data_IF_991689633556
#
_entry.id   IF_991689633556
#
_cell.length_a   1.000
_cell.length_b   1.000
_cell.length_c   1.000
_cell.angle_alpha   90.00
_cell.angle_beta   90.00
_cell.angle_gamma   90.00
#
_symmetry.space_group_name_H-M   'P 1'
#
loop_
_entity.id
_entity.type
_entity.pdbx_description
1 polymer ?
#
# COMPACT_ATOMS: atom_id res chain seq x y z
N UNK A 1 -9.57 -13.22 6.69
CA UNK A 1 -8.39 -13.94 6.12
C UNK A 1 -8.65 -14.49 5.08
N UNK A 2 -9.89 -15.04 4.74
CA UNK A 2 -9.97 -16.06 3.60
C UNK A 2 -9.70 -14.98 2.29
N UNK A 3 -10.80 -13.64 2.47
CA UNK A 3 -10.93 -12.98 1.29
C UNK A 3 -9.11 -12.35 0.64
N UNK A 4 -8.69 -11.88 1.30
CA UNK A 4 -7.37 -11.11 0.86
C UNK A 4 -6.43 -12.47 0.05
N UNK A 5 -6.51 -13.79 1.04
CA UNK A 5 -5.47 -14.88 -0.05
C UNK A 5 -6.75 -14.94 -1.57
N UNK A 6 -7.85 -15.37 -1.45
CA UNK A 6 -8.55 -15.67 -2.85
C UNK A 6 -8.13 -14.48 -3.47
N UNK A 7 -7.90 -13.29 -3.37
CA UNK A 7 -8.27 -12.06 -4.37
C UNK A 7 -6.44 -12.43 -4.93
N UNK A 8 -5.89 -12.86 -3.97
CA UNK A 8 -4.52 -12.76 -4.17
C UNK A 8 -4.29 -14.15 -5.23
N UNK A 9 -5.02 -15.62 -5.36
CA UNK A 9 -5.02 -16.25 -6.01
C UNK A 9 -5.59 -16.11 -7.68
N UNK A 10 -6.75 -15.55 -7.18
CA UNK A 10 -7.07 -14.51 -8.56
C UNK A 10 -6.21 -14.10 -9.41
N UNK A 11 -5.75 -12.88 -8.72
CA UNK A 11 -4.64 -12.37 -9.38
C UNK A 11 -3.82 -13.01 -10.01
N UNK A 12 -2.67 -13.69 -8.95
CA UNK A 12 -1.78 -14.93 -9.66
C UNK A 12 -2.68 -15.53 -10.99
N UNK A 13 -3.65 -16.30 -10.82
CA UNK A 13 -4.10 -16.62 -11.99
C UNK A 13 -3.96 -15.59 -13.29
N UNK A 14 -4.56 -14.42 -13.13
CA UNK A 14 -5.13 -13.52 -14.38
C UNK A 14 -4.03 -13.10 -14.93
N UNK A 15 -2.86 -12.25 -13.67
CA UNK A 15 -1.87 -11.40 -13.83
C UNK A 15 -0.31 -12.49 -14.28
N UNK A 16 -0.07 -13.41 -13.57
CA UNK A 16 0.78 -14.24 -13.55
C UNK A 16 0.83 -15.00 -14.50
N UNK A 17 0.02 -15.62 -14.84
CA UNK A 17 -0.13 -17.44 -15.82
C UNK A 17 -1.38 -16.27 -17.36
N UNK A 18 -2.37 -15.84 -16.83
CA UNK A 18 -2.81 -15.40 -17.99
C UNK A 18 -2.37 -14.30 -18.83
N UNK A 19 -1.92 -13.42 -18.26
CA UNK A 19 -1.12 -11.98 -18.79
C UNK A 19 0.48 -12.18 -18.91
N UNK A 20 0.92 -13.11 -18.46
CA UNK A 20 2.48 -13.53 -17.90
C UNK A 20 3.13 -12.09 -17.83
N UNK A 21 2.47 -11.71 -17.06
CA UNK A 21 3.10 -10.29 -16.37
C UNK A 21 4.42 -10.81 -15.42
N UNK A 22 4.57 -11.80 -15.29
CA UNK A 22 6.17 -12.25 -14.64
C UNK A 22 6.96 -12.06 -15.29
N UNK A 23 7.25 -12.09 -16.16
CA UNK A 23 8.46 -11.85 -17.81
C UNK A 23 8.75 -9.99 -16.75
N UNK A 24 9.83 -10.81 -16.24
CA UNK A 24 10.95 -9.46 -15.44
C UNK A 24 11.17 -9.18 -14.21
N UNK A 25 9.87 -10.15 -12.97
CA UNK A 25 9.32 -9.81 -12.05
C UNK A 25 10.35 -11.04 -11.16
N UNK A 26 11.31 -10.93 -10.85
CA UNK A 26 11.56 -12.27 -9.87
C UNK A 26 10.83 -12.50 -8.71
N UNK A 27 10.50 -13.81 -8.35
CA UNK A 27 9.35 -14.17 -7.50
C UNK A 27 7.84 -13.32 -7.56
N UNK A 28 7.39 -13.02 -8.88
CA UNK A 28 5.98 -12.99 -8.70
C UNK A 28 5.19 -13.24 -7.76
N UNK A 29 5.08 -14.59 -7.45
CA UNK A 29 3.89 -14.40 -6.18
C UNK A 29 4.06 -13.93 -5.10
N UNK A 30 5.36 -13.61 -4.67
CA UNK A 30 5.80 -12.98 -3.21
C UNK A 30 5.26 -11.70 -3.82
N UNK A 31 6.09 -11.19 -4.55
CA UNK A 31 5.55 -9.49 -5.08
C UNK A 31 4.18 -9.08 -5.14
N UNK A 32 3.21 -10.00 -6.17
CA UNK A 32 1.60 -9.87 -5.92
C UNK A 32 1.06 -9.95 -4.32
N UNK A 33 1.50 -10.77 -4.22
CA UNK A 33 0.64 -11.65 -2.98
C UNK A 33 0.99 -10.02 -1.35
N UNK A 34 2.25 -9.84 -1.58
CA UNK A 34 2.33 -8.52 -0.51
C UNK A 34 1.83 -7.15 -0.87
N UNK A 35 1.81 -6.69 -1.99
CA UNK A 35 0.59 -5.62 -2.75
C UNK A 35 -0.30 -5.64 -1.97
N UNK A 36 -0.76 -6.81 -2.45
CA UNK A 36 -2.51 -7.31 -2.15
C UNK A 36 -2.61 -7.36 -0.59
N UNK A 37 -1.95 -7.35 -0.03
CA UNK A 37 -2.06 -7.42 1.79
C UNK A 37 -1.46 -5.85 2.03
N UNK A 38 -0.91 -5.52 1.80
CA UNK A 38 -0.50 -3.92 2.26
C UNK A 38 -1.63 -2.93 1.61
N UNK A 39 -1.95 -3.54 0.38
CA UNK A 39 -2.99 -3.10 -0.29
C UNK A 39 -4.15 -2.39 0.59
N UNK A 40 -4.89 -3.67 0.90
CA UNK A 40 -6.07 -4.21 1.22
C UNK A 40 -6.23 -3.57 2.31
N UNK A 41 -5.05 -3.43 3.51
CA UNK A 41 -4.97 -2.52 4.90
C UNK A 41 -5.84 -1.99 4.77
N UNK A 42 -5.03 -0.58 3.87
CA UNK A 42 -5.32 0.64 3.49
C UNK A 42 -6.97 0.74 2.82
N UNK A 43 -7.12 -0.28 2.47
CA UNK A 43 -8.45 0.08 1.48
C UNK A 43 -9.49 -0.48 2.19
N UNK A 44 -9.44 -1.15 2.96
CA UNK A 44 -10.35 -1.68 4.46
C UNK A 44 -10.35 -0.14 5.39
N UNK A 45 -9.08 0.33 5.72
CA UNK A 45 -9.31 1.29 6.37
C UNK A 45 -9.92 2.44 6.07
N UNK A 46 -9.89 2.33 4.47
CA UNK A 46 -10.38 4.08 4.09
C UNK A 46 -12.07 3.80 3.67
N UNK A 47 -12.43 1.99 3.70
CA UNK A 47 -14.03 2.05 3.16
C UNK A 47 -14.51 2.10 4.84
N UNK A 48 -14.35 1.38 5.74
CA UNK A 48 -14.45 1.16 6.75
C UNK A 48 -14.99 2.60 7.92
N UNK A 49 -13.65 3.33 7.65
CA UNK A 49 -13.62 5.01 8.41
C UNK A 49 -14.91 5.60 7.45
N UNK A 50 -15.39 5.67 6.51
CA UNK A 50 -16.37 6.32 5.98
C UNK A 50 -17.53 5.74 6.15
N UNK A 51 -18.01 4.58 6.80
CA UNK A 51 -19.18 3.94 7.24
C UNK A 51 -19.18 4.25 8.84
N UNK A 52 -18.30 4.17 9.49
CA UNK A 52 -18.12 3.67 10.69
C UNK A 52 -19.04 4.84 11.72
N UNK A 53 -18.89 6.07 11.51
CA UNK A 53 -19.89 6.85 12.25
C UNK A 53 -21.50 6.65 11.52
N UNK A 54 -21.77 6.46 11.04
CA UNK A 54 -23.20 5.67 10.81
C UNK A 54 -23.57 4.53 11.24
N UNK A 55 -22.65 3.53 10.95
CA UNK A 55 -22.66 2.48 11.74
C UNK A 55 -22.99 2.30 12.98
N UNK A 56 -22.40 3.20 13.93
CA UNK A 56 -22.46 3.28 15.13
C UNK A 56 -23.27 4.80 16.03
N UNK A 57 -24.25 5.01 15.08
CA UNK A 57 -25.08 6.20 15.53
C UNK A 57 -25.56 6.23 16.32
N UNK A 58 -26.05 4.99 17.50
CA UNK A 58 -26.77 4.52 18.36
C UNK A 58 -26.26 4.57 19.30
N UNK A 59 -24.53 4.10 19.27
CA UNK A 59 -23.13 4.20 20.02
C UNK A 59 -23.15 5.34 20.71
N UNK A 60 -22.85 6.21 19.53
CA UNK A 60 -22.67 7.48 19.79
C UNK A 60 -23.30 8.59 20.45
N UNK A 61 -24.86 8.04 20.46
CA UNK A 61 -26.00 8.86 21.01
C UNK A 61 -26.48 8.48 22.31
N UNK A 62 -25.70 6.89 22.68
CA UNK A 62 -26.13 6.62 24.31
C UNK A 62 -25.12 6.59 24.80
N UNK A 63 -23.50 7.01 24.32
CA UNK A 63 -22.44 7.33 25.05
C UNK A 63 -21.46 8.72 24.80
N UNK A 64 -21.08 9.30 25.88
CA UNK A 64 -20.65 10.48 25.66
C UNK A 64 -19.22 10.03 25.62
N UNK A 65 -18.78 10.09 24.26
CA UNK A 65 -16.92 9.43 24.36
C UNK A 65 -16.60 10.33 23.32
N UNK A 66 -15.19 10.79 23.18
CA UNK A 66 -14.61 11.25 21.85
C UNK A 66 -14.94 10.38 20.78
N UNK A 67 -15.78 10.89 19.54
CA UNK A 67 -16.43 10.11 18.47
C UNK A 67 -14.57 9.91 17.72
N UNK A 68 -13.81 10.59 17.78
CA UNK A 68 -12.67 10.43 16.89
C UNK A 68 -12.29 8.66 17.34
N UNK A 69 -12.64 8.25 18.44
CA UNK A 69 -12.10 7.14 18.87
C UNK A 69 -12.32 5.79 18.29
N UNK A 70 -13.67 6.05 17.27
CA UNK A 70 -14.46 5.08 16.73
C UNK A 70 -13.57 4.76 15.09
N UNK A 71 -13.26 5.61 14.70
CA UNK A 71 -11.95 5.43 13.05
C UNK A 71 -11.19 4.83 13.53
N UNK A 72 -10.64 5.24 14.93
CA UNK A 72 -9.23 4.86 15.05
C UNK A 72 -9.36 3.71 15.62
N UNK A 73 -10.29 2.88 16.09
CA UNK A 73 -10.57 1.54 16.93
C UNK A 73 -10.71 0.70 15.59
N UNK A 74 -11.74 1.10 14.50
CA UNK A 74 -11.21 0.26 13.31
C UNK A 74 -9.79 -0.06 12.58
N UNK A 75 -9.25 1.34 12.21
CA UNK A 75 -7.94 0.74 11.94
C UNK A 75 -7.16 0.17 12.69
N UNK A 76 -7.56 0.05 13.91
CA UNK A 76 -6.44 -0.84 14.86
C UNK A 76 -7.01 -2.18 14.50
N UNK A 77 -8.61 -2.64 14.51
CA UNK A 77 -8.69 -3.72 13.72
C UNK A 77 -7.97 -4.27 12.53
N UNK A 78 -8.34 -3.24 11.85
CA UNK A 78 -8.12 -3.68 10.47
C UNK A 78 -6.34 -4.07 10.65
N UNK A 79 -5.31 -3.21 11.75
CA UNK A 79 -3.94 -3.32 11.46
C UNK A 79 -4.09 -4.83 12.19
N UNK A 80 -4.36 -5.35 13.10
CA UNK A 80 -4.36 -6.66 13.83
C UNK A 80 -4.34 -7.41 12.68
N UNK A 81 -5.75 -7.39 12.14
CA UNK A 81 -5.97 -8.70 10.36
C UNK A 81 -4.84 -8.61 9.59
N UNK A 82 -4.02 -7.28 9.32
CA UNK A 82 -3.05 -7.24 8.61
C UNK A 82 -2.09 -7.88 9.16
N UNK A 83 -1.57 -8.10 10.68
CA UNK A 83 -0.48 -8.51 11.30
C UNK A 83 -0.77 -9.92 11.17
N UNK A 84 -2.20 -11.04 11.25
CA UNK A 84 -2.57 -11.93 11.13
C UNK A 84 -1.98 -12.19 9.73
N UNK A 85 -2.13 -11.26 8.72
CA UNK A 85 -2.18 -11.55 7.01
C UNK A 85 -0.55 -11.98 6.99
N UNK A 86 0.19 -11.17 7.76
CA UNK A 86 1.77 -11.55 7.74
C UNK A 86 2.30 -13.06 7.97
N UNK A 87 1.43 -13.36 9.17
CA UNK A 87 1.95 -15.07 9.05
C UNK A 87 1.94 -16.01 8.33
N UNK A 88 0.79 -15.46 7.46
CA UNK A 88 0.79 -16.62 5.98
C UNK A 88 1.60 -15.59 4.93
N UNK A 89 2.27 -14.15 4.80
CA UNK A 89 2.66 -13.92 3.96
C UNK A 89 4.16 -14.50 3.99
N UNK A 90 4.98 -14.46 5.46
CA UNK A 90 5.99 -14.98 5.93
C UNK A 90 6.45 -16.26 5.29
N UNK A 91 5.55 -17.39 5.19
CA UNK A 91 5.95 -18.39 4.39
C UNK A 91 5.73 -18.67 2.93
N UNK A 92 4.95 -17.78 2.35
CA UNK A 92 4.89 -17.60 0.96
C UNK A 92 6.37 -16.97 0.79
N UNK A 93 6.27 -16.24 1.00
CA UNK A 93 7.97 -15.30 0.76
C UNK A 93 9.19 -16.12 0.98
N UNK A 94 9.34 -17.01 2.27
CA UNK A 94 10.52 -18.22 1.96
C UNK A 94 10.44 -19.60 1.14
N UNK A 95 9.04 -19.97 0.96
CA UNK A 95 9.03 -20.92 -0.20
C UNK A 95 9.33 -20.41 -1.86
N UNK A 96 8.99 -18.94 -1.65
CA UNK A 96 9.37 -18.55 -3.04
C UNK A 96 10.75 -18.16 -3.46
N UNK A 97 11.88 -18.26 -2.15
CA UNK A 97 13.28 -18.35 -2.42
C UNK A 97 13.66 -17.40 -2.11
N UNK A 98 12.98 -16.47 -1.11
CA UNK A 98 13.65 -15.25 -0.46
C UNK A 98 13.82 -15.08 0.64
N UNK A 99 15.86 -14.76 0.95
CA UNK A 99 16.81 -14.89 1.95
C UNK A 99 15.77 -14.33 2.93
N UNK A 100 15.99 -14.87 4.39
CA UNK A 100 15.77 -13.79 5.68
C UNK A 100 16.37 -13.58 5.85
N UNK A 101 16.51 -12.00 6.21
CA UNK A 101 17.65 -11.11 6.18
C UNK A 101 17.24 -9.52 7.29
N UNK A 102 18.29 -9.34 8.20
CA UNK A 102 18.26 -8.08 8.88
C UNK A 102 16.80 -7.53 8.20
N UNK A 103 16.97 -7.01 6.97
CA UNK A 103 15.95 -5.58 6.55
C UNK A 103 14.62 -6.19 6.97
N UNK A 104 13.92 -7.49 6.97
CA UNK A 104 12.86 -7.72 7.74
C UNK A 104 12.87 -6.93 8.81
N UNK A 105 13.29 -6.23 9.90
CA UNK A 105 13.52 -5.39 11.09
C UNK A 105 12.89 -4.16 10.21
N UNK A 106 13.17 -3.32 9.41
CA UNK A 106 12.62 -2.52 8.70
C UNK A 106 10.78 -2.64 8.44
N UNK A 107 10.46 -3.41 8.59
CA UNK A 107 8.93 -4.23 8.16
C UNK A 107 8.23 -3.22 9.07
N UNK A 108 8.30 -3.39 10.39
CA UNK A 108 7.64 -2.90 11.50
C UNK A 108 7.29 -1.14 11.49
N UNK A 109 8.82 -0.15 10.95
CA UNK A 109 8.46 1.32 11.42
C UNK A 109 7.59 1.38 9.95
N UNK A 110 7.79 0.37 8.60
CA UNK A 110 6.81 0.90 7.65
C UNK A 110 5.68 0.69 8.01
N UNK A 111 5.21 -0.42 8.50
CA UNK A 111 3.97 -0.72 8.76
C UNK A 111 3.00 -0.01 10.06
N UNK A 112 3.98 1.09 11.05
CA UNK A 112 3.76 1.49 11.38
C UNK A 112 3.13 3.16 11.12
N UNK A 113 4.09 3.76 9.86
CA UNK A 113 4.23 4.87 9.43
C UNK A 113 2.64 4.46 8.36
N UNK A 114 2.30 3.48 7.56
CA UNK A 114 1.23 2.87 7.09
C UNK A 114 -0.21 3.22 8.07
N UNK A 115 0.18 2.68 9.15
CA UNK A 115 -1.09 2.77 10.16
C UNK A 115 -1.29 4.17 10.38
N UNK A 116 -0.52 4.83 10.71
CA UNK A 116 -0.55 6.36 11.35
C UNK A 116 -1.01 6.87 9.80
N UNK A 117 -0.77 6.88 8.73
CA UNK A 117 -1.49 6.68 7.19
C UNK A 117 -2.89 6.92 7.69
N UNK A 118 -3.25 5.33 7.46
CA UNK A 118 -4.90 5.10 7.21
C UNK A 118 -5.57 5.29 8.68
N UNK A 119 -4.68 5.84 9.69
CA UNK A 119 -5.32 6.51 10.97
C UNK A 119 -6.14 8.08 10.45
N UNK A 120 -5.46 8.92 9.82
CA UNK A 120 -5.23 10.00 8.85
C UNK A 120 -6.30 10.05 7.93
N UNK A 121 -6.02 8.89 7.18
CA UNK A 121 -7.06 8.75 6.05
C UNK A 121 -8.96 8.29 6.72
N UNK A 122 -8.65 7.48 7.98
CA UNK A 122 -9.92 7.32 8.16
C UNK A 122 -10.65 8.20 8.72
N UNK A 123 -9.99 8.98 9.67
CA UNK A 123 -10.78 10.27 10.16
C UNK A 123 -11.02 11.42 8.83
N UNK A 124 -10.40 11.52 7.90
CA UNK A 124 -10.79 12.39 7.23
C UNK A 124 -12.24 11.60 6.37
N UNK A 125 -12.49 9.81 5.92
CA UNK A 125 -13.05 9.63 5.38
C UNK A 125 -14.30 9.67 6.07
N UNK A 126 -14.27 9.44 7.64
CA UNK A 126 -15.15 9.27 8.45
C UNK A 126 -16.17 10.30 8.79
N UNK A 127 -15.64 11.59 8.44
CA UNK A 127 -15.90 13.48 8.34
C UNK A 127 -16.77 13.29 7.25
N UNK A 128 -15.92 12.63 5.84
CA UNK A 128 -17.19 12.91 4.31
C UNK A 128 -17.95 11.90 4.45
N UNK A 129 -18.05 11.00 4.91
CA UNK A 129 -19.50 9.71 5.28
C UNK A 129 -20.24 10.12 5.92
N UNK A 130 -20.11 10.83 6.93
CA UNK A 130 -21.45 11.10 8.36
C UNK A 130 -21.69 11.71 7.35
N UNK A 131 -21.31 12.91 6.63
CA UNK A 131 -22.08 14.16 5.65
C UNK A 131 -22.73 13.62 4.70
N UNK A 132 -22.15 12.89 3.89
CA UNK A 132 -23.34 12.23 2.81
C UNK A 132 -23.08 10.87 2.34
N UNK A 133 -24.20 9.87 2.25
CA UNK A 133 -24.39 8.76 2.20
C UNK A 133 -23.90 8.14 0.56
N UNK A 134 -24.37 8.81 -0.42
CA UNK A 134 -23.77 8.46 -1.41
C UNK A 134 -22.36 8.45 -1.68
N UNK A 135 -21.32 9.22 -1.10
CA UNK A 135 -20.04 9.21 -0.80
C UNK A 135 -19.37 7.95 -0.02
N UNK A 136 -20.15 7.77 0.75
CA UNK A 136 -19.50 6.85 1.12
C UNK A 136 -19.81 5.26 0.68
N UNK A 137 -21.10 5.39 -0.03
CA UNK A 137 -21.08 4.11 -1.47
C UNK A 137 -19.90 3.92 -2.89
N UNK A 138 -20.11 5.08 -2.92
CA UNK A 138 -18.82 5.04 -3.94
C UNK A 138 -17.38 5.01 -3.84
N UNK A 139 -16.85 5.15 -2.15
CA UNK A 139 -15.43 4.70 -1.72
C UNK A 139 -14.80 3.28 -2.06
N UNK A 140 -15.71 2.67 -1.95
CA UNK A 140 -15.04 1.25 -2.85
C UNK A 140 -15.10 0.63 -4.11
N UNK A 141 -15.74 1.56 -4.70
CA UNK A 141 -15.34 1.37 -6.44
C UNK A 141 -14.16 2.42 -6.58
N UNK A 142 -14.11 4.06 -6.19
CA UNK A 142 -12.53 4.29 -6.06
C UNK A 142 -11.97 3.75 -5.62
N UNK A 143 -11.66 3.07 -4.75
CA UNK A 143 -10.48 2.06 -4.30
C UNK A 143 -9.91 1.00 -5.05
N UNK A 144 -11.05 0.45 -5.58
CA UNK A 144 -10.68 -0.75 -6.57
C UNK A 144 -9.91 -0.22 -7.90
N UNK A 145 -10.47 0.94 -8.52
CA UNK A 145 -10.15 1.56 -9.31
C UNK A 145 -8.37 1.80 -8.57
N UNK A 146 -8.48 2.50 -7.93
CA UNK A 146 -7.08 3.02 -7.19
C UNK A 146 -5.94 2.09 -7.01
N UNK A 147 -6.57 0.56 -6.76
CA UNK A 147 -5.29 -0.49 -6.46
C UNK A 147 -4.95 -0.70 -8.09
N UNK A 148 -5.17 -0.05 -9.03
CA UNK A 148 -4.86 -0.34 -10.49
C UNK A 148 -3.16 0.26 -10.46
N UNK A 149 -3.82 1.93 -9.66
CA UNK A 149 -2.70 3.06 -10.21
C UNK A 149 -1.67 2.62 -9.02
N UNK A 150 -1.77 1.24 -8.37
CA UNK A 150 -0.39 1.78 -6.77
C UNK A 150 0.70 0.52 -7.25
N UNK A 151 0.43 0.08 -8.35
CA UNK A 151 1.67 -0.88 -8.50
C UNK A 151 1.52 -2.14 -8.10
N UNK A 152 0.32 -2.65 -7.78
CA UNK A 152 -0.02 -3.72 -6.91
C UNK A 152 0.62 -4.76 -7.76
N UNK A 153 0.05 -5.11 -9.17
CA UNK A 153 -0.26 -6.27 -9.90
C UNK A 153 1.76 -6.24 -10.78
N UNK A 154 1.93 -5.09 -10.88
CA UNK A 154 2.63 -4.83 -11.99
C UNK A 154 3.54 -4.23 -11.42
N UNK A 155 5.30 -3.54 -11.98
CA UNK A 155 6.09 -2.92 -11.49
C UNK A 155 5.99 -1.69 -12.26
N UNK A 156 5.78 -0.50 -11.28
CA UNK A 156 5.55 0.79 -12.17
C UNK A 156 6.90 1.03 -12.97
N UNK A 157 8.31 0.54 -12.61
CA UNK A 157 9.49 0.85 -13.17
C UNK A 157 9.36 -0.23 -15.06
N UNK A 158 8.68 -0.64 -14.97
CA UNK A 158 8.76 -2.12 -16.08
C UNK A 158 7.32 -1.11 -17.10
N UNK A 159 6.85 -0.06 -16.72
CA UNK A 159 5.67 0.57 -17.78
C UNK A 159 6.52 1.42 -18.85
N UNK A 160 5.90 1.07 -20.30
CA UNK A 160 6.57 1.90 -21.02
C UNK A 160 7.31 3.16 -21.20
N UNK A 161 8.22 3.39 -21.81
CA UNK A 161 9.02 4.69 -21.89
C UNK A 161 8.03 5.83 -22.78
N UNK A 162 6.88 5.66 -23.16
CA UNK A 162 6.31 5.91 -23.99
C UNK A 162 5.70 7.27 -23.09
N UNK A 163 5.18 6.52 -21.84
CA UNK A 163 4.86 7.42 -20.52
C UNK A 163 5.78 8.46 -19.91
N UNK A 164 5.00 9.74 -19.75
CA UNK A 164 5.85 10.84 -19.46
C UNK A 164 6.32 10.65 -18.08
N UNK A 165 7.82 11.11 -17.75
CA UNK A 165 8.35 10.93 -16.29
C UNK A 165 7.40 11.08 -15.99
N UNK A 166 7.07 12.46 -15.37
CA UNK A 166 5.75 12.83 -14.38
C UNK A 166 4.98 11.88 -14.04
N UNK A 167 4.15 11.37 -14.99
CA UNK A 167 3.14 10.18 -14.53
C UNK A 167 3.70 9.12 -13.77
N UNK A 168 4.83 8.61 -14.35
CA UNK A 168 5.75 8.08 -13.64
C UNK A 168 5.85 8.20 -12.26
N UNK A 169 6.21 9.57 -12.15
CA UNK A 169 6.72 9.75 -10.59
C UNK A 169 5.43 9.97 -9.68
N UNK A 170 4.10 10.50 -10.31
CA UNK A 170 3.09 10.78 -10.06
C UNK A 170 2.64 9.06 -8.82
N UNK A 171 2.60 8.07 -10.28
CA UNK A 171 2.18 6.91 -9.87
C UNK A 171 3.20 6.08 -8.28
N UNK A 172 4.87 6.42 -9.00
CA UNK A 172 5.33 6.20 -6.96
C UNK A 172 5.52 6.98 -5.97
N UNK A 173 5.01 7.86 -6.18
CA UNK A 173 5.00 8.38 -4.97
C UNK A 173 3.23 8.35 -4.67
N UNK A 174 2.47 7.78 -5.04
CA UNK A 174 1.28 7.65 -4.61
C UNK A 174 1.36 7.07 -3.34
N UNK A 175 0.43 7.48 -2.07
CA UNK A 175 0.68 6.96 -0.52
C UNK A 175 0.66 5.36 -0.51
N UNK A 176 -0.02 4.75 -1.30
CA UNK A 176 -0.40 3.12 -1.30
C UNK A 176 0.53 2.58 -2.21
N UNK A 177 1.00 2.96 -3.43
CA UNK A 177 2.05 2.38 -4.09
C UNK A 177 3.82 2.90 -2.71
N UNK A 178 4.04 3.73 -1.90
CA UNK A 178 4.90 3.85 -1.42
C UNK A 178 5.17 2.97 0.03
N UNK A 179 4.07 2.88 0.43
CA UNK A 179 4.14 1.88 1.39
C UNK A 179 4.12 0.59 1.22
N UNK A 180 3.54 0.16 -0.15
CA UNK A 180 3.62 -1.36 -0.95
C UNK A 180 5.20 -1.59 -1.30
N UNK A 181 6.50 -0.35 -1.85
CA UNK A 181 7.38 -0.85 -2.36
C UNK A 181 8.38 -0.40 -1.23
N UNK A 182 8.01 0.13 0.34
CA UNK A 182 8.82 0.17 1.00
C UNK A 182 8.45 -1.52 1.89
N UNK A 183 7.92 -1.85 2.12
CA UNK A 183 7.66 -3.40 2.58
C UNK A 183 8.16 -4.17 1.65
N UNK A 184 7.81 -4.01 -0.13
CA UNK A 184 8.95 -5.04 -0.97
C UNK A 184 10.35 -5.18 -0.39
N UNK A 185 10.67 -3.61 -0.57
CA UNK A 185 11.98 -3.42 0.03
C UNK A 185 12.44 -4.03 1.45
N UNK A 186 11.70 -3.94 2.39
CA UNK A 186 12.03 -4.76 3.02
C UNK A 186 12.17 -6.20 3.37
N UNK A 187 11.51 -6.70 2.41
CA UNK A 187 11.22 -8.64 2.57
C UNK A 187 11.31 -9.14 1.49
N UNK A 188 11.56 -8.38 0.63
CA UNK A 188 11.91 -9.22 -0.51
C UNK A 188 13.51 -8.48 -1.07
N UNK A 189 14.53 -9.13 -0.99
CA UNK A 189 16.04 -9.31 -1.10
C UNK A 189 16.22 -9.30 -2.85
N UNK A 190 15.11 -9.40 -3.67
CA UNK A 190 15.56 -9.49 -5.00
C UNK A 190 14.84 -8.12 -5.83
N UNK A 191 13.94 -7.47 -4.81
CA UNK A 191 13.58 -6.08 -4.84
C UNK A 191 14.60 -4.69 -4.33
N UNK A 192 16.02 -5.25 -3.69
CA UNK A 192 16.33 -3.86 -3.11
C UNK A 192 17.58 -3.48 -4.19
N UNK A 193 17.53 -1.89 -4.38
CA UNK A 193 18.26 -1.23 -5.33
C UNK A 193 19.56 -1.58 -5.16
N UNK A 194 20.00 -2.01 -4.03
CA UNK A 194 21.70 -2.55 -3.36
C UNK A 194 21.83 -3.58 -2.03
N UNK A 195 21.91 -4.66 -2.55
CA UNK A 195 22.06 -6.02 -1.69
C UNK A 195 23.78 -6.13 -2.12
N UNK A 196 24.62 -5.60 -1.02
CA UNK A 196 26.23 -6.13 -1.13
C UNK A 196 25.71 -7.50 -1.00
N UNK A 197 26.40 -8.30 -2.12
CA UNK A 197 26.79 -9.36 -2.28
C UNK A 197 25.45 -10.19 -3.16
N UNK A 198 24.52 -9.50 -3.18
CA UNK A 198 23.72 -10.26 -4.30
C UNK A 198 24.65 -10.26 -5.45
N UNK A 199 24.53 -11.50 -6.46
CA UNK A 199 24.78 -11.65 -7.77
C UNK A 199 23.65 -10.86 -8.43
N UNK A 200 23.66 -9.50 -8.77
CA UNK A 200 21.82 -8.72 -8.84
C UNK A 200 22.10 -9.17 -9.99
N UNK A 201 20.83 -10.45 -10.39
CA UNK A 201 20.60 -10.42 -12.01
C UNK A 201 20.28 -9.59 -12.73
N UNK A 202 19.86 -8.42 -11.93
CA UNK A 202 19.52 -7.21 -12.37
C UNK A 202 21.01 -6.10 -12.81
N UNK A 203 21.94 -6.16 -11.89
CA UNK A 203 23.07 -5.82 -12.53
C UNK A 203 24.00 -6.09 -13.30
N UNK A 204 23.90 -7.90 -13.32
CA UNK A 204 24.33 -8.54 -14.13
C UNK A 204 23.89 -8.03 -16.06
N UNK A 205 22.95 -8.33 -15.76
CA UNK A 205 21.88 -7.88 -16.92
C UNK A 205 21.72 -6.32 -17.21
N UNK A 206 21.90 -5.46 -16.72
CA UNK A 206 22.16 -4.16 -16.95
C UNK A 206 23.56 -3.76 -17.28
N UNK A 207 24.98 -4.64 -16.47
CA UNK A 207 25.59 -4.69 -17.53
C UNK A 207 26.25 -5.26 -18.78
N UNK A 208 25.74 -6.48 -18.90
CA UNK A 208 25.78 -6.91 -20.18
C UNK A 208 25.00 -5.92 -21.32
N UNK A 209 23.52 -5.42 -21.08
CA UNK A 209 22.54 -4.27 -21.99
C UNK A 209 23.11 -3.36 -22.23
N UNK A 210 23.93 -2.57 -20.90
CA UNK A 210 24.94 -1.50 -21.28
C UNK A 210 25.61 -1.87 -22.58
N UNK A 211 25.96 -2.53 -22.88
CA UNK A 211 26.73 -3.11 -24.23
C UNK A 211 25.86 -3.61 -25.30
N UNK A 212 24.74 -3.40 -25.50
CA UNK A 212 23.96 -3.40 -26.19
C UNK A 212 23.17 -2.94 -26.83
N UNK A 213 22.59 -1.23 -25.78
CA UNK A 213 21.61 -0.06 -26.20
C UNK A 213 20.22 -0.96 -26.77
N UNK A 214 19.50 -1.47 -25.73
CA UNK A 214 18.14 -1.89 -25.94
C UNK A 214 17.16 -0.74 -25.02
N UNK A 215 16.58 0.07 -25.50
CA UNK A 215 16.13 1.02 -24.77
C UNK A 215 15.20 0.44 -24.01
N UNK A 216 14.53 -0.46 -24.05
CA UNK A 216 13.49 -1.16 -23.32
C UNK A 216 13.79 -1.85 -21.73
N UNK A 217 14.97 -2.04 -21.62
CA UNK A 217 15.45 -2.52 -20.42
C UNK A 217 16.46 -1.18 -19.79
N UNK A 218 16.98 -0.59 -20.71
CA UNK A 218 17.34 0.68 -19.52
C UNK A 218 16.33 1.31 -18.52
N UNK A 219 14.83 0.81 -18.67
CA UNK A 219 14.01 1.62 -17.62
C UNK A 219 14.01 0.58 -16.41
N UNK A 220 14.51 -0.75 -16.08
CA UNK A 220 15.01 -1.85 -15.38
C UNK A 220 16.22 -1.30 -14.57
N UNK A 221 17.12 -0.67 -15.15
CA UNK A 221 18.52 -0.11 -14.34
C UNK A 221 18.07 0.72 -13.27
N UNK A 222 17.38 1.61 -13.74
CA UNK A 222 17.55 2.85 -12.58
C UNK A 222 16.07 3.19 -12.04
N UNK A 223 16.02 2.69 -10.89
CA UNK A 223 14.86 2.98 -9.94
C UNK A 223 14.67 4.62 -10.62
N UNK A 224 13.08 4.44 -10.35
CA UNK A 224 12.38 5.47 -10.74
C UNK A 224 12.53 6.90 -9.32
N UNK A 225 12.41 5.94 -8.11
CA UNK A 225 12.70 6.86 -7.12
C UNK A 225 13.60 5.60 -5.98
N UNK A 226 14.47 6.39 -5.65
CA UNK A 226 15.39 5.96 -4.20
C UNK A 226 14.61 5.84 -3.25
N UNK A 227 15.33 4.49 -2.48
CA UNK A 227 14.97 3.80 -1.28
C UNK A 227 14.64 5.28 -0.39
N UNK A 228 15.44 5.61 -0.14
CA UNK A 228 15.52 7.41 0.39
C UNK A 228 14.39 8.25 0.28
N UNK A 229 14.39 8.24 -1.06
CA UNK A 229 13.02 9.30 -1.38
C UNK A 229 11.64 7.95 -0.74
N UNK A 230 11.73 7.18 -0.81
CA UNK A 230 10.38 6.50 -0.40
C UNK A 230 10.35 6.78 0.68
N UNK A 231 11.25 6.41 1.77
CA UNK A 231 11.19 6.90 3.32
C UNK A 231 10.62 8.30 3.44
N UNK A 232 11.31 8.91 3.27
CA UNK A 232 10.67 11.10 3.44
C UNK A 232 9.13 11.15 2.81
N UNK A 233 9.08 10.11 1.53
CA UNK A 233 7.77 10.33 0.87
C UNK A 233 6.60 9.39 1.91
N UNK A 234 7.16 8.65 2.24
CA UNK A 234 6.17 7.65 3.46
C UNK A 234 6.12 8.20 4.75
N UNK A 235 7.03 8.93 5.60
CA UNK A 235 6.95 9.85 6.61
C UNK A 235 6.00 11.04 6.46
N UNK A 236 6.62 11.60 5.19
CA UNK A 236 5.63 12.81 5.07
C UNK A 236 3.69 12.56 4.44
N UNK A 237 3.56 11.52 4.16
CA UNK A 237 2.28 11.08 3.50
C UNK A 237 1.46 10.39 5.08
N UNK A 238 2.54 9.82 5.74
CA UNK A 238 1.73 9.99 7.01
C UNK A 238 1.32 10.76 8.24
N UNK A 239 2.60 11.89 8.29
CA UNK A 239 2.03 13.02 8.72
C UNK A 239 1.10 14.13 8.78
N UNK A 240 1.10 14.41 7.29
CA UNK A 240 0.09 15.34 6.20
C UNK A 240 -0.78 14.82 6.51
N UNK A 241 -1.29 13.10 6.25
CA UNK A 241 -2.66 12.80 6.14
C UNK A 241 -3.15 12.53 7.62
N UNK A 242 -2.27 12.31 8.90
CA UNK A 242 -2.54 12.61 10.22
C UNK A 242 -2.95 13.57 10.64
N UNK A 243 -2.27 14.54 10.54
CA UNK A 243 -2.31 15.94 11.00
C UNK A 243 -3.79 16.49 10.39
N UNK A 244 -3.88 16.77 8.66
CA UNK A 244 -4.84 16.72 8.21
C UNK A 244 -6.21 16.21 8.81
N UNK A 245 -6.58 14.52 8.78
CA UNK A 245 -7.55 13.98 9.27
C UNK A 245 -7.35 14.25 11.07
N UNK A 246 -6.74 15.14 11.75
CA UNK A 246 -7.43 15.09 13.19
C UNK A 246 -7.68 16.45 12.69
N UNK A 247 -6.96 17.49 12.49
CA UNK A 247 -7.61 19.06 11.91
C UNK A 247 -9.04 19.14 11.49
N UNK A 248 -8.75 18.33 10.12
CA UNK A 248 -10.39 18.07 9.36
C UNK A 248 -11.67 17.84 10.53
N UNK A 249 -10.95 16.31 11.30
CA UNK A 249 -12.06 15.76 12.00
C UNK A 249 -12.74 16.94 12.88
N UNK A 250 -11.97 17.49 13.67
CA UNK A 250 -12.25 18.23 15.25
C UNK A 250 -12.71 19.33 14.70
N UNK A 251 -12.63 20.30 13.32
CA UNK A 251 -13.57 21.39 12.97
C UNK A 251 -14.95 20.85 13.20
N UNK A 252 -15.53 19.55 12.76
CA UNK A 252 -16.55 19.05 12.95
C UNK A 252 -17.39 18.47 13.98
N UNK A 253 -16.35 18.03 15.06
CA UNK A 253 -16.96 17.53 16.12
C UNK A 253 -17.46 18.58 17.13
N UNK A 254 -17.11 20.36 16.73
CA UNK A 254 -18.22 21.31 17.20
C UNK A 254 -19.71 21.20 16.81
N UNK A 255 -19.49 20.61 15.26
CA UNK A 255 -20.95 20.99 14.86
C UNK A 255 -22.51 19.47 15.30
N UNK A 256 -21.43 18.15 15.51
CA UNK A 256 -22.10 17.07 15.60
C UNK A 256 -22.79 17.39 17.33
N UNK A 257 -22.68 17.84 18.35
CA UNK A 257 -22.60 18.06 19.71
C UNK A 257 -23.94 19.07 19.88
N UNK A 258 -24.64 19.90 18.67
CA UNK A 258 -25.81 20.43 18.73
C UNK A 258 -27.10 20.00 18.13
N UNK A 259 -27.16 18.66 18.00
CA UNK A 259 -28.15 18.50 17.51
C UNK A 259 -28.47 17.20 17.97
#
# INVERSE_FOLDING_TARGET
MLTPLLNSAVYYLVFGILFQQNRGIYHYTAYLVTGVFIFSFTERSIVTGSTVMRANIALIRALHFPRACLPLAYVMVEFQQLLVSMLVLFPIVLITGEPLTWYWLFLVPVLMLQATFNMGAALIMARLGAGAQDFSQLIPFLTRIWRYFCGVMYSIASLPASLPEWAKNVLSFNPAAVYISLTRNAIMYSQREYAPGAQPYNALKCAIFNTKKIPQLQAYCHPIVTTNQLWLAGIGWAVVTLVAGVLYFWQAETRYGRG
#
